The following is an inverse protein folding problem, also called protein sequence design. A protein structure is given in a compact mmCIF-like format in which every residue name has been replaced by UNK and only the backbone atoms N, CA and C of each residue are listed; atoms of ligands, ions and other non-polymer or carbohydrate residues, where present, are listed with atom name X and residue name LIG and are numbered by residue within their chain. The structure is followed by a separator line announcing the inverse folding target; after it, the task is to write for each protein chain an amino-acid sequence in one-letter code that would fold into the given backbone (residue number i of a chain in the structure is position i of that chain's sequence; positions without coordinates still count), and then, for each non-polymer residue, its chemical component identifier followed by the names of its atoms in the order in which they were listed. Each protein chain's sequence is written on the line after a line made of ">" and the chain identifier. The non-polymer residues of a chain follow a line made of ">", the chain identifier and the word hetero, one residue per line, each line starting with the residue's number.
data_IF_695764398433
#
_entry.id   IF_695764398433
#
_cell.length_a   1.000
_cell.length_b   1.000
_cell.length_c   1.000
_cell.angle_alpha   90.00
_cell.angle_beta   90.00
_cell.angle_gamma   90.00
#
_symmetry.space_group_name_H-M   'P 1'
#
loop_
_entity.id
_entity.type
_entity.pdbx_description
1 polymer ?
#
# COMPACT_ATOMS: atom_id res chain seq x y z
N UNK A 1 -21.77 8.47 -6.83
CA UNK A 1 -22.28 7.70 -5.76
C UNK A 1 -22.42 8.43 -4.50
N UNK A 2 -23.22 8.89 -3.69
CA UNK A 2 -23.36 9.64 -2.47
C UNK A 2 -23.26 8.64 -1.48
N UNK A 3 -22.25 8.65 -1.12
CA UNK A 3 -21.42 7.45 0.31
C UNK A 3 -22.43 7.45 1.35
N UNK A 4 -23.00 8.82 2.07
CA UNK A 4 -23.17 8.96 3.16
C UNK A 4 -24.85 8.04 2.70
N UNK A 5 -25.54 8.60 1.70
CA UNK A 5 -26.76 8.05 1.54
C UNK A 5 -27.21 6.35 1.15
N UNK A 6 -25.96 5.90 0.51
CA UNK A 6 -25.40 4.16 0.66
C UNK A 6 -25.88 3.56 1.75
N UNK A 7 -24.58 4.19 2.40
CA UNK A 7 -24.63 3.81 3.91
C UNK A 7 -25.93 3.74 5.30
N UNK A 8 -26.26 5.16 4.57
CA UNK A 8 -27.88 4.96 5.10
C UNK A 8 -28.76 4.06 5.04
N UNK A 9 -29.10 3.17 3.70
CA UNK A 9 -29.65 2.41 3.50
C UNK A 9 -29.38 1.01 3.30
N UNK A 10 -27.54 0.62 4.19
CA UNK A 10 -27.28 -0.87 4.24
C UNK A 10 -27.97 -0.68 5.70
N UNK A 11 -28.11 -2.59 5.74
CA UNK A 11 -28.05 -2.76 7.10
C UNK A 11 -26.80 -3.12 8.17
N UNK A 12 -26.79 -3.50 9.21
CA UNK A 12 -25.96 -3.65 10.06
C UNK A 12 -24.61 -4.68 9.71
N UNK A 13 -25.59 -5.78 9.12
CA UNK A 13 -24.75 -6.76 8.91
C UNK A 13 -24.14 -6.28 7.44
N UNK A 14 -24.60 -5.84 6.59
CA UNK A 14 -23.62 -5.11 5.49
C UNK A 14 -22.90 -4.48 5.54
N UNK A 15 -23.18 -3.15 6.57
CA UNK A 15 -22.00 -2.75 7.01
C UNK A 15 -20.24 -2.99 7.58
N UNK A 16 -20.82 -4.56 8.42
CA UNK A 16 -19.44 -4.86 8.56
C UNK A 16 -19.37 -5.80 8.07
N UNK A 17 -20.15 -6.55 6.82
CA UNK A 17 -19.49 -6.90 5.85
C UNK A 17 -17.86 -6.87 4.77
N UNK A 18 -18.61 -5.28 5.07
CA UNK A 18 -17.53 -4.36 3.80
C UNK A 18 -16.41 -4.12 5.00
N UNK A 19 -16.25 -4.42 5.77
CA UNK A 19 -14.91 -4.33 7.15
C UNK A 19 -14.24 -5.40 6.53
N UNK A 20 -14.65 -6.34 5.66
CA UNK A 20 -13.70 -7.59 5.39
C UNK A 20 -13.48 -8.34 4.06
N UNK A 21 -12.77 -8.41 3.13
CA UNK A 21 -12.72 -9.09 2.25
C UNK A 21 -13.53 -9.98 1.91
N UNK A 22 -13.88 -10.20 0.49
CA UNK A 22 -15.06 -11.40 -0.11
C UNK A 22 -13.84 -12.33 -0.41
N UNK A 23 -12.55 -12.92 -0.93
CA UNK A 23 -11.44 -13.38 -0.55
C UNK A 23 -9.89 -13.03 -0.82
N UNK A 24 -9.09 -13.14 -1.36
CA UNK A 24 -7.72 -12.95 -1.01
C UNK A 24 -7.74 -11.60 -1.59
N UNK A 25 -8.04 -11.28 -2.67
CA UNK A 25 -8.11 -10.02 -3.70
C UNK A 25 -9.41 -8.95 -4.07
N UNK A 26 -10.23 -9.37 -2.99
CA UNK A 26 -11.86 -8.46 -3.99
C UNK A 26 -12.50 -8.09 -2.49
N UNK A 27 -13.26 -6.78 -2.59
CA UNK A 27 -14.04 -6.40 -1.94
C UNK A 27 -15.29 -7.24 -2.13
N UNK A 28 -16.09 -7.02 -0.99
CA UNK A 28 -17.74 -7.36 -1.19
C UNK A 28 -18.52 -6.49 -2.21
N UNK A 29 -19.24 -7.31 -2.62
CA UNK A 29 -20.33 -6.18 -3.72
C UNK A 29 -21.73 -6.16 -2.90
N UNK A 30 -22.52 -5.58 -3.46
CA UNK A 30 -23.67 -5.05 -3.00
C UNK A 30 -24.87 -4.57 -4.38
N UNK A 31 -25.20 -5.49 -5.22
CA UNK A 31 -25.69 -5.55 -6.41
C UNK A 31 -26.83 -4.26 -6.25
N UNK A 32 -27.70 -4.39 -5.29
CA UNK A 32 -29.00 -3.62 -5.00
C UNK A 32 -28.49 -2.52 -4.60
N UNK A 33 -27.46 -2.14 -4.18
CA UNK A 33 -26.71 -0.79 -3.41
C UNK A 33 -26.29 -0.01 -4.61
N UNK A 34 -25.73 -0.92 -5.60
CA UNK A 34 -24.79 -0.71 -6.42
C UNK A 34 -23.37 -0.51 -6.42
N UNK A 35 -23.21 -1.34 -4.89
CA UNK A 35 -21.92 -1.35 -4.66
C UNK A 35 -20.68 -2.54 -5.49
N UNK A 36 -19.52 -2.37 -6.62
CA UNK A 36 -19.31 -3.27 -7.22
C UNK A 36 -17.93 -3.59 -6.82
N UNK A 37 -17.59 -4.86 -6.49
CA UNK A 37 -16.27 -5.25 -5.92
C UNK A 37 -15.22 -5.03 -6.35
N UNK A 38 -13.77 -4.64 -5.43
CA UNK A 38 -12.78 -3.53 -5.93
C UNK A 38 -11.53 -4.79 -5.80
N UNK A 39 -10.71 -5.28 -7.19
CA UNK A 39 -9.87 -5.76 -7.04
C UNK A 39 -8.65 -5.20 -6.75
N UNK A 40 -7.64 -6.15 -5.95
CA UNK A 40 -6.56 -5.44 -5.43
C UNK A 40 -5.56 -6.48 -6.01
N UNK A 41 -3.88 -5.77 -6.35
CA UNK A 41 -3.06 -6.90 -6.49
C UNK A 41 -1.81 -6.20 -6.10
N UNK A 42 -0.94 -7.29 -5.92
CA UNK A 42 0.47 -6.93 -5.73
C UNK A 42 1.15 -6.78 -6.94
N UNK A 43 2.22 -5.48 -7.11
CA UNK A 43 3.05 -4.70 -6.17
C UNK A 43 3.89 -3.65 -6.26
N UNK A 44 4.41 -3.30 -5.53
CA UNK A 44 5.39 -1.72 -5.87
C UNK A 44 6.56 -1.97 -7.26
N UNK A 45 6.40 -3.13 -7.62
CA UNK A 45 7.14 -2.88 -8.61
C UNK A 45 7.09 -4.24 -10.26
N UNK A 46 5.42 -4.20 -10.45
CA UNK A 46 4.87 -4.55 -11.35
C UNK A 46 3.35 -5.60 -11.08
N UNK A 47 2.57 -5.75 -11.40
CA UNK A 47 1.52 -6.30 -11.59
C UNK A 47 1.70 -7.81 -11.77
N UNK A 48 1.18 -8.31 -10.15
CA UNK A 48 1.44 -10.08 -10.04
C UNK A 48 -0.42 -10.03 -9.54
N UNK A 49 -1.29 -10.72 -10.81
CA UNK A 49 -2.66 -11.22 -11.10
C UNK A 49 -2.66 -12.55 -11.43
N UNK A 50 -2.36 -13.89 -10.52
CA UNK A 50 -2.90 -14.72 -10.82
C UNK A 50 -3.88 -15.48 -11.72
N UNK A 51 -3.93 -16.16 -12.57
CA UNK A 51 -4.66 -17.00 -14.07
C UNK A 51 -5.44 -17.29 -13.46
N UNK A 52 -5.07 -18.40 -12.42
CA UNK A 52 -6.63 -19.08 -11.58
C UNK A 52 -7.01 -18.77 -10.50
N UNK A 53 -7.57 -19.61 -9.65
CA UNK A 53 -8.21 -19.54 -8.30
C UNK A 53 -6.83 -18.78 -7.75
N UNK A 54 -6.92 -17.90 -6.52
CA UNK A 54 -5.96 -17.31 -5.98
C UNK A 54 -5.82 -18.39 -4.46
N UNK A 55 -4.24 -18.75 -5.04
CA UNK A 55 -3.63 -18.95 -3.41
C UNK A 55 -2.69 -17.93 -2.92
N UNK A 56 -3.25 -18.02 -1.94
CA UNK A 56 -2.06 -17.18 -0.56
C UNK A 56 -0.48 -17.45 -0.94
N UNK A 57 0.05 -18.77 -1.15
CA UNK A 57 1.39 -19.09 -1.77
C UNK A 57 1.57 -18.05 -3.01
N UNK A 58 1.20 -17.51 -3.62
CA UNK A 58 1.25 -17.44 -5.15
C UNK A 58 1.91 -18.61 -6.06
N UNK A 59 1.43 -19.78 -6.35
CA UNK A 59 2.00 -20.74 -6.98
C UNK A 59 1.18 -20.48 -7.99
N UNK A 60 0.17 -19.84 -8.52
CA UNK A 60 -0.57 -20.29 -9.37
C UNK A 60 0.46 -18.97 -10.47
N UNK A 61 0.64 -19.29 -11.50
CA UNK A 61 0.81 -18.74 -12.97
C UNK A 61 0.39 -16.93 -12.99
N UNK A 62 1.02 -16.06 -12.88
CA UNK A 62 0.89 -14.86 -12.85
C UNK A 62 0.54 -14.69 -14.37
N UNK A 63 -0.57 -13.74 -14.99
CA UNK A 63 -0.32 -13.39 -15.76
C UNK A 63 0.57 -12.19 -16.18
N UNK A 64 0.83 -12.80 -17.50
CA UNK A 64 1.79 -11.29 -17.87
C UNK A 64 2.22 -10.13 -17.71
N UNK A 65 2.93 -9.52 -17.13
CA UNK A 65 3.08 -7.63 -16.89
C UNK A 65 4.40 -7.53 -16.80
N UNK A 66 4.98 -6.42 -16.99
CA UNK A 66 5.56 -5.62 -16.84
C UNK A 66 6.66 -5.41 -15.40
N UNK A 67 8.01 -6.37 -15.34
CA UNK A 67 8.40 -6.11 -13.85
C UNK A 67 9.41 -5.19 -13.98
N UNK A 68 9.11 -4.13 -13.57
CA UNK A 68 9.80 -2.72 -13.38
C UNK A 68 11.02 -3.13 -12.76
N UNK A 69 12.47 -2.42 -12.76
CA UNK A 69 13.11 -2.05 -11.50
C UNK A 69 12.41 -1.87 -10.09
N UNK A 70 12.75 -2.34 -9.00
CA UNK A 70 12.62 -2.17 -7.53
C UNK A 70 12.94 -1.26 -7.37
N UNK A 71 11.96 -0.74 -5.75
CA UNK A 71 12.07 0.32 -5.46
C UNK A 71 13.76 1.07 -5.12
N UNK A 72 14.13 0.10 -4.58
CA UNK A 72 15.68 0.64 -4.28
C UNK A 72 16.07 0.89 -5.37
N UNK A 73 16.19 0.29 -6.61
CA UNK A 73 16.77 0.46 -8.13
C UNK A 73 16.24 2.03 -8.30
N UNK A 74 15.37 2.18 -8.36
CA UNK A 74 14.64 3.46 -8.76
C UNK A 74 15.06 4.54 -7.90
N UNK A 75 15.18 4.62 -6.22
CA UNK A 75 15.68 5.60 -5.52
C UNK A 75 16.62 5.80 -6.06
N UNK A 76 17.82 5.14 -6.60
CA UNK A 76 18.97 5.81 -7.53
C UNK A 76 18.76 6.55 -8.62
N UNK A 77 18.01 6.95 -9.08
CA UNK A 77 17.47 8.24 -10.20
C UNK A 77 17.60 9.02 -9.56
N UNK A 78 17.32 9.44 -8.15
CA UNK A 78 16.98 10.95 -7.82
C UNK A 78 15.85 11.70 -9.15
N UNK A 79 14.94 10.84 -9.50
CA UNK A 79 14.49 11.27 -10.62
C UNK A 79 12.86 10.90 -10.60
N UNK A 80 12.02 11.87 -9.75
CA UNK A 80 10.64 11.71 -9.68
C UNK A 80 10.33 11.67 -10.76
N UNK A 81 10.11 12.48 -11.63
CA UNK A 81 9.68 12.52 -13.19
C UNK A 81 9.63 11.06 -13.72
N UNK A 82 10.28 10.17 -13.65
CA UNK A 82 10.99 9.24 -14.28
C UNK A 82 9.92 7.82 -13.49
N UNK A 83 10.20 8.62 -11.93
CA UNK A 83 9.31 7.30 -11.44
C UNK A 83 7.38 7.33 -11.22
N UNK A 84 7.39 8.96 -11.72
CA UNK A 84 5.66 9.51 -12.13
C UNK A 84 5.68 8.49 -13.42
N UNK A 85 6.30 8.78 -14.11
CA UNK A 85 6.80 7.78 -15.43
C UNK A 85 6.15 6.37 -15.07
N UNK A 86 6.98 5.62 -14.33
CA UNK A 86 7.09 4.69 -13.86
C UNK A 86 5.96 4.01 -13.35
N UNK A 87 5.39 5.18 -12.54
CA UNK A 87 3.94 4.87 -11.88
C UNK A 87 2.44 4.69 -12.98
N UNK A 88 2.61 5.82 -13.86
CA UNK A 88 1.63 5.83 -14.87
C UNK A 88 1.64 4.65 -15.49
N UNK A 89 2.96 3.99 -15.89
CA UNK A 89 2.36 2.64 -16.56
C UNK A 89 2.59 1.44 -15.94
N UNK A 90 2.28 1.11 -14.09
CA UNK A 90 1.75 0.83 -13.38
C UNK A 90 0.86 0.45 -13.27
N UNK A 91 -0.12 2.23 -13.48
CA UNK A 91 -1.61 1.98 -13.42
C UNK A 91 -1.91 1.93 -14.76
N UNK A 92 -1.82 2.04 -15.77
CA UNK A 92 -1.81 1.83 -17.07
C UNK A 92 -2.36 -0.24 -17.00
N UNK A 93 -0.96 -0.88 -16.67
CA UNK A 93 -1.21 -2.15 -16.28
C UNK A 93 -2.59 -2.48 -15.47
N UNK A 94 -2.45 -2.22 -14.39
CA UNK A 94 -3.65 -2.59 -13.29
C UNK A 94 -4.97 -2.04 -13.79
N UNK A 95 -5.11 -1.28 -14.43
CA UNK A 95 -5.71 -1.25 -14.76
C UNK A 95 -6.37 -2.00 -16.21
N UNK A 96 -5.85 -2.29 -17.07
CA UNK A 96 -5.97 -2.98 -17.80
C UNK A 96 -6.03 -4.57 -18.02
N UNK A 97 -5.70 -4.77 -16.56
CA UNK A 97 -5.86 -6.19 -16.24
C UNK A 97 -6.81 -6.35 -15.21
N UNK A 98 -7.43 -4.86 -15.43
CA UNK A 98 -8.77 -4.87 -14.24
C UNK A 98 -9.05 -4.79 -12.58
N UNK A 99 -7.25 -4.49 -12.11
CA UNK A 99 -6.91 -3.96 -11.07
C UNK A 99 -7.27 -2.46 -10.29
N UNK A 100 -8.37 -2.59 -9.27
CA UNK A 100 -8.45 -1.15 -8.77
C UNK A 100 -8.11 -0.73 -8.06
N UNK A 101 -7.09 -1.21 -7.40
CA UNK A 101 -5.85 -0.69 -6.18
C UNK A 101 -4.61 -1.46 -6.51
N UNK A 102 -3.80 -0.94 -7.00
CA UNK A 102 -2.26 -1.78 -6.73
C UNK A 102 -1.54 -1.46 -5.34
N UNK A 103 -1.01 -2.54 -4.59
CA UNK A 103 -0.68 -2.54 -3.70
C UNK A 103 0.73 -2.00 -3.28
N UNK A 104 1.26 -0.79 -3.64
CA UNK A 104 2.22 -0.33 -3.24
C UNK A 104 2.20 1.35 -3.71
N UNK A 105 3.34 1.71 -3.39
CA UNK A 105 4.60 1.91 -3.16
C UNK A 105 4.91 1.61 -1.62
N UNK A 106 5.79 0.77 -1.78
CA UNK A 106 6.85 0.28 -0.02
C UNK A 106 7.26 1.31 0.30
N UNK A 107 7.20 1.97 1.39
CA UNK A 107 8.04 3.37 1.83
C UNK A 107 8.48 2.62 3.34
N UNK A 108 8.55 1.58 3.39
CA UNK A 108 9.24 1.38 4.90
C UNK A 108 10.73 1.78 4.81
N UNK A 109 11.59 1.97 5.74
CA UNK A 109 12.84 3.15 5.82
C UNK A 109 13.66 1.76 5.99
N UNK A 110 14.66 1.38 5.50
CA UNK A 110 15.91 0.22 5.14
C UNK A 110 16.58 0.87 6.61
N UNK A 111 16.36 0.32 7.59
CA UNK A 111 17.22 0.58 9.05
C UNK A 111 18.16 -0.36 9.49
N UNK A 112 18.48 -1.23 8.66
CA UNK A 112 19.23 -1.99 8.57
C UNK A 112 19.54 -2.69 7.17
N UNK A 113 20.72 -3.05 6.81
CA UNK A 113 20.89 -3.60 5.40
C UNK A 113 20.36 -5.09 5.11
N UNK A 114 20.12 -5.67 6.68
CA UNK A 114 19.28 -6.94 6.22
C UNK A 114 18.46 -7.17 6.20
N UNK A 115 17.35 -6.18 6.32
CA UNK A 115 15.74 -6.47 6.09
C UNK A 115 15.72 -7.09 4.73
N UNK A 116 15.22 -8.44 4.47
CA UNK A 116 14.75 -8.85 3.58
C UNK A 116 13.72 -8.19 2.72
N UNK A 117 13.06 -7.08 2.76
CA UNK A 117 12.57 -6.23 1.75
C UNK A 117 12.99 -4.88 1.48
N UNK A 118 14.50 -5.02 1.86
CA UNK A 118 15.53 -3.83 1.32
C UNK A 118 14.72 -3.54 -0.04
N UNK A 119 14.88 -4.22 -0.82
CA UNK A 119 14.99 -4.24 -1.91
C UNK A 119 13.83 -3.24 -3.23
N UNK A 120 12.52 -3.69 -2.11
CA UNK A 120 11.07 -2.91 -2.15
C UNK A 120 10.91 -2.11 -1.78
N UNK A 121 11.82 -1.10 -1.33
CA UNK A 121 11.74 -0.07 -0.34
C UNK A 121 12.69 1.27 -1.25
N UNK A 122 12.54 2.66 -1.03
CA UNK A 122 13.18 3.56 -2.02
C UNK A 122 14.75 3.46 -0.80
N UNK A 123 14.49 4.47 0.14
CA UNK A 123 15.70 4.78 0.79
C UNK A 123 15.81 4.99 2.43
N UNK A 124 16.72 4.30 3.29
CA UNK A 124 16.93 4.56 4.30
C UNK A 124 16.51 6.32 4.93
N UNK A 125 16.83 7.26 4.01
CA UNK A 125 16.48 8.64 4.06
C UNK A 125 15.10 9.23 3.90
N UNK A 126 14.07 9.63 4.97
CA UNK A 126 12.94 9.82 4.72
C UNK A 126 12.20 10.56 3.54
N UNK A 127 13.36 11.62 3.22
CA UNK A 127 12.75 12.62 2.28
C UNK A 127 12.81 12.35 0.71
N UNK A 128 13.85 11.34 0.35
CA UNK A 128 14.12 10.75 -1.02
C UNK A 128 12.74 9.30 -0.96
N UNK A 129 12.70 8.92 -0.06
CA UNK A 129 11.64 7.62 0.18
C UNK A 129 10.30 8.20 -0.20
N UNK A 130 9.99 9.57 0.19
CA UNK A 130 9.15 9.85 0.33
C UNK A 130 8.91 10.82 -1.15
N UNK A 131 9.66 11.58 -1.43
CA UNK A 131 9.60 12.00 -2.96
C UNK A 131 9.39 11.17 -4.16
N UNK A 132 9.71 10.11 -3.73
CA UNK A 132 10.18 9.04 -4.48
C UNK A 132 8.63 8.73 -4.74
N UNK A 133 8.11 7.95 -3.63
CA UNK A 133 6.94 7.19 -2.87
C UNK A 133 6.20 8.42 -3.60
N UNK A 134 6.05 9.72 -3.78
CA UNK A 134 4.44 10.79 -3.82
C UNK A 134 4.63 10.68 -5.75
N UNK A 135 5.90 10.42 -6.33
CA UNK A 135 5.68 10.52 -8.04
C UNK A 135 5.02 9.70 -7.94
N UNK A 136 5.38 8.58 -7.95
CA UNK A 136 5.03 6.61 -8.05
C UNK A 136 3.24 6.77 -7.64
N UNK A 137 2.95 7.58 -6.61
CA UNK A 137 1.47 7.45 -6.29
C UNK A 137 0.84 8.11 -7.65
N UNK A 138 1.02 9.39 -7.81
CA UNK A 138 0.59 10.66 -8.33
C UNK A 138 0.44 9.83 -9.84
N UNK A 139 1.46 9.33 -10.55
CA UNK A 139 1.29 8.43 -11.60
C UNK A 139 0.96 7.41 -11.34
N UNK A 140 0.42 6.35 -10.42
CA UNK A 140 -0.25 4.80 -10.58
C UNK A 140 -2.35 5.65 -10.75
N UNK A 141 -2.02 6.53 -10.17
CA UNK A 141 -3.40 7.25 -10.05
C UNK A 141 -4.00 8.24 -10.98
N UNK A 142 -3.05 8.51 -11.98
CA UNK A 142 -3.50 9.36 -12.44
C UNK A 142 -4.38 8.92 -13.99
N UNK A 143 -4.79 6.87 -13.75
CA UNK A 143 -5.67 6.62 -15.07
C UNK A 143 -6.28 5.91 -14.24
N UNK A 144 -7.26 6.23 -12.84
CA UNK A 144 -7.93 5.84 -12.12
C UNK A 144 -7.61 4.73 -11.31
N UNK A 145 -6.62 4.08 -11.00
CA UNK A 145 -5.77 2.60 -10.52
C UNK A 145 -5.70 3.73 -9.20
N UNK A 146 -6.20 2.98 -7.79
CA UNK A 146 -5.78 3.86 -6.67
C UNK A 146 -4.49 2.91 -5.91
N UNK A 147 -3.35 3.80 -6.19
CA UNK A 147 -2.12 3.31 -5.06
C UNK A 147 -2.55 3.03 -3.60
N UNK A 148 -2.10 2.07 -2.85
CA UNK A 148 -1.72 1.61 -1.22
C UNK A 148 -0.22 1.76 -0.92
N UNK A 149 0.08 2.87 -0.53
CA UNK A 149 1.59 3.14 0.02
C UNK A 149 1.49 2.16 1.57
N UNK A 150 2.68 1.56 1.55
CA UNK A 150 2.68 0.51 2.44
C UNK A 150 4.40 0.17 2.84
N UNK A 151 4.37 -0.15 3.96
CA UNK A 151 3.13 -1.29 5.68
C UNK A 151 3.72 0.12 6.45
N UNK A 152 2.25 0.63 6.78
CA UNK A 152 2.20 2.10 8.00
C UNK A 152 2.11 1.15 9.40
N UNK A 153 3.00 1.24 10.32
CA UNK A 153 4.50 1.67 9.84
C UNK A 153 5.18 1.11 10.57
N UNK A 154 7.01 1.23 10.62
CA UNK A 154 7.70 0.68 11.25
C UNK A 154 7.98 -0.71 11.00
N UNK A 155 7.81 -1.52 10.15
CA UNK A 155 7.79 -2.83 9.18
C UNK A 155 9.35 -2.80 8.67
N UNK A 156 10.22 -2.75 9.35
CA UNK A 156 12.09 -2.61 9.10
C UNK A 156 12.66 -3.69 9.17
N UNK A 157 12.20 -5.08 9.49
CA UNK A 157 12.55 -6.63 9.41
C UNK A 157 11.33 -7.85 9.39
N UNK A 158 11.87 -8.69 8.61
CA UNK A 158 11.09 -9.52 8.77
C UNK A 158 11.00 -10.91 9.40
N UNK A 159 11.87 -10.76 10.41
CA UNK A 159 12.50 -11.79 11.28
C UNK A 159 10.87 -11.37 12.38
N UNK A 160 10.50 -12.28 12.59
CA UNK A 160 8.99 -12.64 13.08
C UNK A 160 8.11 -11.26 12.91
N UNK A 161 8.15 -10.54 12.29
CA UNK A 161 7.18 -9.29 11.75
C UNK A 161 5.81 -9.49 12.50
N UNK A 162 4.95 -10.66 12.29
CA UNK A 162 3.88 -10.77 12.75
C UNK A 162 3.99 -10.65 14.12
N UNK A 163 5.02 -10.81 15.04
CA UNK A 163 5.18 -10.47 16.54
C UNK A 163 5.98 -9.67 17.24
N UNK A 164 6.75 -8.99 16.34
CA UNK A 164 7.82 -8.15 16.67
C UNK A 164 7.52 -6.91 17.09
N UNK A 165 7.83 -6.14 18.25
CA UNK A 165 7.63 -5.22 18.36
C UNK A 165 8.61 -4.10 18.05
N UNK A 166 8.22 -2.73 17.24
CA UNK A 166 9.24 -1.93 17.34
C UNK A 166 9.00 -0.72 17.87
N UNK A 167 9.92 -0.61 19.19
CA UNK A 167 9.82 0.29 20.20
C UNK A 167 11.03 1.49 20.16
N UNK A 168 10.47 2.61 20.55
CA UNK A 168 10.92 3.51 19.48
C UNK A 168 10.41 5.01 20.03
N UNK A 169 11.13 6.22 20.50
CA UNK A 169 10.90 7.30 20.73
C UNK A 169 10.10 8.07 19.60
N UNK A 170 8.52 8.89 20.02
CA UNK A 170 7.93 10.06 19.28
C UNK A 170 8.99 10.24 17.89
N UNK A 171 9.58 11.00 18.61
CA UNK A 171 10.60 11.62 17.64
C UNK A 171 11.19 11.39 16.33
N UNK A 172 11.83 9.79 17.02
CA UNK A 172 12.31 8.71 16.03
C UNK A 172 11.00 8.54 15.26
N UNK A 173 9.93 8.20 15.60
CA UNK A 173 8.67 7.42 14.67
C UNK A 173 8.08 8.76 13.94
N UNK A 174 8.14 10.24 13.84
CA UNK A 174 7.87 11.23 13.48
C UNK A 174 9.04 11.79 11.86
N UNK A 175 10.01 11.58 12.44
CA UNK A 175 11.13 12.77 11.22
C UNK A 175 11.31 11.55 10.43
N UNK A 176 11.72 9.89 10.98
CA UNK A 176 12.06 8.77 10.43
C UNK A 176 11.14 8.07 9.90
N UNK A 177 10.05 6.97 10.10
CA UNK A 177 9.33 5.87 10.05
C UNK A 177 7.99 6.55 9.44
N UNK A 178 7.63 8.02 9.85
CA UNK A 178 6.26 8.13 9.40
C UNK A 178 6.30 9.52 8.11
N UNK A 179 7.48 10.59 8.41
CA UNK A 179 7.51 11.19 6.93
C UNK A 179 7.64 11.12 5.77
N UNK A 180 7.95 9.46 5.13
CA UNK A 180 8.02 9.02 3.57
C UNK A 180 6.39 8.95 3.40
N UNK A 181 5.60 8.88 4.54
CA UNK A 181 4.25 8.49 4.86
C UNK A 181 3.45 10.04 4.61
N UNK A 182 3.44 10.67 5.52
CA UNK A 182 3.25 11.80 5.65
C UNK A 182 3.37 12.81 4.18
N UNK A 183 4.68 11.98 3.34
CA UNK A 183 4.32 13.08 1.74
C UNK A 183 3.20 11.86 0.91
N UNK A 184 3.31 10.92 1.22
CA UNK A 184 2.82 10.14 0.59
C UNK A 184 0.67 10.77 0.60
N UNK A 185 0.73 10.76 1.73
CA UNK A 185 -0.55 11.34 1.87
C UNK A 185 -0.48 13.05 1.22
N UNK A 186 -0.08 13.94 2.34
CA UNK A 186 0.31 15.12 1.70
C UNK A 186 0.30 15.67 0.63
N UNK A 187 1.49 14.93 -0.67
CA UNK A 187 2.08 14.97 -1.87
C UNK A 187 1.49 13.70 -2.78
N UNK A 188 1.57 13.02 -2.85
CA UNK A 188 1.04 11.95 -3.29
C UNK A 188 -0.37 11.82 -3.51
N UNK A 189 -1.13 12.50 -2.64
CA UNK A 189 -2.56 12.11 -2.43
C UNK A 189 -2.92 10.49 -2.43
N UNK A 190 -2.17 9.76 -2.05
CA UNK A 190 -2.63 8.26 -1.78
C UNK A 190 -4.14 8.23 -1.34
N UNK A 191 -4.49 7.29 -2.27
CA UNK A 191 -6.49 6.72 -2.00
C UNK A 191 -6.82 5.36 -0.96
N UNK A 192 -5.42 5.07 -0.51
CA UNK A 192 -5.15 3.60 0.21
C UNK A 192 -4.02 3.43 1.05
N UNK A 193 -4.19 2.67 2.13
CA UNK A 193 -2.86 2.76 3.11
C UNK A 193 -2.99 1.01 3.77
N UNK A 194 -2.05 0.69 3.96
CA UNK A 194 -1.66 -0.57 4.23
C UNK A 194 -0.78 -0.94 5.50
N UNK A 195 -1.87 -1.18 7.01
CA UNK A 195 -0.91 -1.30 7.96
C UNK A 195 -0.31 -2.20 7.84
N UNK A 196 1.05 -2.06 9.18
CA UNK A 196 2.21 -3.24 9.17
C UNK A 196 1.61 -4.33 10.13
N UNK A 197 2.42 -5.50 9.86
CA UNK A 197 2.27 -6.70 10.97
C UNK A 197 2.71 -6.59 12.23
N UNK A 198 3.88 -5.97 12.50
CA UNK A 198 4.28 -5.63 13.62
C UNK A 198 3.86 -4.65 14.62
N UNK A 199 3.66 -4.74 16.05
CA UNK A 199 3.96 -3.62 16.92
C UNK A 199 4.35 -3.04 17.27
N UNK A 200 3.95 -1.48 17.43
CA UNK A 200 5.01 -0.60 17.58
C UNK A 200 4.16 0.12 19.11
N UNK A 201 5.70 -0.26 19.93
CA UNK A 201 5.73 0.64 21.17
C UNK A 201 4.40 -0.23 22.09
N UNK A 202 4.43 -1.80 21.92
CA UNK A 202 3.33 -2.42 22.46
C UNK A 202 2.27 -2.78 21.65
N UNK A 203 1.40 -2.00 20.61
CA UNK A 203 0.49 -2.26 20.29
C UNK A 203 0.46 -2.52 18.29
N UNK A 204 -0.39 -3.33 17.89
CA UNK A 204 -0.18 -4.14 16.56
C UNK A 204 -0.86 -2.46 15.75
N UNK A 205 -0.25 -2.67 14.47
CA UNK A 205 -0.42 -1.63 13.55
C UNK A 205 -1.81 -0.75 13.13
N UNK A 206 -2.50 -2.11 13.14
CA UNK A 206 -3.30 -2.51 12.66
C UNK A 206 -4.87 -2.19 13.60
N UNK A 207 -4.04 -2.07 14.53
CA UNK A 207 -5.15 -1.38 16.12
C UNK A 207 -4.77 -0.32 16.65
N UNK A 208 -3.78 -0.10 16.74
CA UNK A 208 -3.11 1.61 16.98
C UNK A 208 -3.28 2.90 16.88
N UNK A 209 -4.85 2.90 17.70
CA UNK A 209 -5.44 4.19 17.68
C UNK A 209 -4.57 5.28 17.84
N UNK A 210 -3.67 5.48 18.74
CA UNK A 210 -2.70 6.86 18.21
C UNK A 210 -2.18 6.79 16.88
N UNK A 211 -1.40 5.52 15.77
CA UNK A 211 -1.34 5.87 14.72
C UNK A 211 -2.25 5.97 13.69
N UNK A 212 -3.16 4.91 14.06
CA UNK A 212 -4.79 5.06 12.30
C UNK A 212 -5.67 6.44 13.13
N UNK A 213 -5.76 6.86 14.05
CA UNK A 213 -6.67 8.10 14.10
C UNK A 213 -5.95 9.12 14.37
N UNK A 214 -5.47 9.34 15.24
CA UNK A 214 -4.78 10.52 15.96
C UNK A 214 -3.34 11.51 15.07
N UNK A 215 -2.85 10.60 14.62
CA UNK A 215 -1.74 10.83 13.29
C UNK A 215 -2.16 10.95 11.94
N UNK A 216 -2.63 9.84 11.52
CA UNK A 216 -3.43 9.07 10.05
C UNK A 216 -3.94 10.60 9.52
N UNK A 217 -5.68 10.95 10.57
CA UNK A 217 -6.51 11.44 10.24
C UNK A 217 -6.47 12.82 10.16
#
# INVERSE_FOLDING_TARGET
>A
MNIKETIGKMTLEEKAALLTGKDFWQTLDFDALGIKSIFLSDGPHGLRKQAAAADHLGLNQSIPATCFPTAATMANSWNEELGEEMGEALGDEAKALGANVLLGPGVCMKRNPRCGRNFEYFSEDPYVAGKMASAYIRGIQKNGTAACVKHFACNNQELRRMSSDSVLDERTLREIYLEAFEMAVKEGKTESIMSSYNKINGVYAHENYHLLQEILR
#
